data_IF_415443426953
#
_entry.id   IF_415443426953
#
_cell.length_a   1.000
_cell.length_b   1.000
_cell.length_c   1.000
_cell.angle_alpha   90.00
_cell.angle_beta   90.00
_cell.angle_gamma   90.00
#
_symmetry.space_group_name_H-M   'P 1'
#
loop_
_entity.id
_entity.type
_entity.pdbx_description
1 polymer ?
#
# COMPACT_ATOMS: atom_id res chain seq x y z
N UNK A 1 15.53 6.89 23.67
CA UNK A 1 15.35 7.86 22.98
C UNK A 1 14.34 8.43 22.92
N UNK A 2 14.06 9.59 22.41
CA UNK A 2 12.82 10.49 22.78
C UNK A 2 12.22 10.57 21.02
N UNK A 3 10.70 10.03 20.97
CA UNK A 3 10.34 10.14 19.15
C UNK A 3 10.66 11.36 18.27
N UNK A 4 10.90 12.68 18.77
CA UNK A 4 11.89 13.66 18.22
C UNK A 4 13.25 13.63 18.07
N UNK A 5 13.97 12.71 18.28
CA UNK A 5 15.24 12.38 18.01
C UNK A 5 15.07 11.25 16.82
N UNK A 6 14.49 10.51 17.13
CA UNK A 6 14.04 9.52 15.87
C UNK A 6 13.65 10.05 14.18
N UNK A 7 13.04 10.97 15.02
CA UNK A 7 12.41 12.19 13.59
C UNK A 7 13.35 12.78 12.91
N UNK A 8 14.07 13.21 14.41
CA UNK A 8 15.54 13.89 13.36
C UNK A 8 16.30 13.07 12.94
N UNK A 9 16.96 12.34 13.13
CA UNK A 9 17.60 10.95 12.52
C UNK A 9 17.11 10.44 11.00
N UNK A 10 16.16 10.21 10.98
CA UNK A 10 15.63 10.02 9.56
C UNK A 10 15.80 11.07 9.03
N UNK A 11 15.19 12.61 8.89
CA UNK A 11 15.17 13.96 8.10
C UNK A 11 17.19 14.20 8.00
N UNK A 12 17.98 13.57 8.52
CA UNK A 12 19.37 13.93 8.64
C UNK A 12 19.85 13.13 7.79
N UNK A 13 19.81 11.42 7.81
CA UNK A 13 20.06 10.77 6.98
C UNK A 13 19.42 11.10 5.19
N UNK A 14 18.25 11.43 5.03
CA UNK A 14 17.62 11.18 3.93
C UNK A 14 18.24 12.67 3.24
N UNK A 15 18.71 14.05 4.13
CA UNK A 15 18.89 14.91 3.76
C UNK A 15 20.54 14.25 3.44
N UNK A 16 21.18 13.72 3.79
CA UNK A 16 22.25 13.61 3.81
C UNK A 16 22.67 13.08 2.33
N UNK A 17 21.40 11.71 2.22
CA UNK A 17 21.92 11.22 0.76
C UNK A 17 21.50 12.18 -0.48
N UNK A 18 20.23 13.03 -0.17
CA UNK A 18 20.01 13.66 -1.45
C UNK A 18 20.94 15.41 -1.47
N UNK A 19 21.99 14.78 -1.07
CA UNK A 19 23.13 16.30 -0.98
C UNK A 19 24.58 15.87 -1.71
N UNK A 20 24.00 14.23 -1.59
CA UNK A 20 25.40 13.26 -2.13
C UNK A 20 25.45 13.78 -3.64
N UNK A 21 26.33 13.69 -4.52
CA UNK A 21 26.65 13.85 -5.55
C UNK A 21 26.05 12.65 -6.31
N UNK A 22 25.95 12.63 -7.88
CA UNK A 22 25.88 11.22 -8.20
C UNK A 22 27.21 10.39 -8.44
N UNK A 23 27.13 9.04 -7.74
CA UNK A 23 28.42 7.89 -7.97
C UNK A 23 28.96 8.53 -6.77
N UNK A 24 28.52 9.30 -5.88
CA UNK A 24 29.36 9.28 -4.60
C UNK A 24 29.23 8.14 -3.64
N UNK A 25 30.65 7.32 -3.54
CA UNK A 25 30.30 6.20 -2.32
C UNK A 25 29.37 5.90 -1.37
N UNK A 26 28.41 5.29 -1.16
CA UNK A 26 27.41 5.34 0.12
C UNK A 26 27.54 4.01 0.90
N UNK A 27 28.32 3.96 2.30
CA UNK A 27 28.05 2.66 3.14
C UNK A 27 27.13 2.20 3.73
N UNK A 28 26.60 0.91 3.54
CA UNK A 28 25.08 0.76 4.22
C UNK A 28 25.52 -0.56 5.29
N UNK A 29 25.15 -0.76 6.05
CA UNK A 29 25.09 -2.06 7.01
C UNK A 29 23.95 -2.66 6.69
N UNK A 30 23.74 -4.00 6.35
CA UNK A 30 22.39 -4.87 6.11
C UNK A 30 22.74 -5.28 4.97
N UNK A 31 21.62 -5.86 4.47
CA UNK A 31 20.53 -6.00 4.82
C UNK A 31 20.62 -7.01 6.37
N UNK A 32 19.27 -5.62 6.97
CA UNK A 32 18.45 -6.90 8.09
C UNK A 32 17.39 -7.22 7.73
N UNK A 33 17.27 -8.92 8.15
CA UNK A 33 15.71 -9.31 7.23
C UNK A 33 14.84 -8.86 8.13
N UNK A 34 14.05 -8.05 8.25
CA UNK A 34 12.58 -8.32 9.32
C UNK A 34 11.44 -8.81 8.67
N UNK A 35 11.22 -9.40 8.12
CA UNK A 35 10.22 -10.30 7.36
C UNK A 35 10.93 -11.37 5.90
N UNK A 36 10.78 -12.76 6.00
CA UNK A 36 10.73 -13.41 5.10
C UNK A 36 9.45 -14.11 4.02
N UNK A 37 9.03 -14.20 2.94
CA UNK A 37 8.78 -15.33 2.28
C UNK A 37 8.53 -16.56 2.88
N UNK A 38 7.13 -16.80 3.45
CA UNK A 38 6.67 -18.15 3.45
C UNK A 38 7.49 -19.14 3.04
N UNK A 39 7.66 -20.89 2.64
CA UNK A 39 8.16 -21.52 1.77
C UNK A 39 7.04 -22.03 1.00
N UNK A 40 7.15 -22.35 0.09
CA UNK A 40 6.29 -23.00 -0.67
C UNK A 40 4.98 -23.68 0.06
N UNK A 41 5.63 -24.63 0.51
CA UNK A 41 4.81 -25.48 1.23
C UNK A 41 3.69 -24.91 3.02
N UNK A 42 4.35 -23.51 2.73
CA UNK A 42 3.41 -23.14 3.43
C UNK A 42 2.81 -21.45 3.25
N UNK A 43 3.08 -21.24 1.77
CA UNK A 43 2.25 -19.83 1.16
C UNK A 43 1.12 -20.13 0.96
N UNK A 44 0.62 -18.42 1.50
CA UNK A 44 -0.90 -18.39 1.61
C UNK A 44 -1.20 -18.15 0.27
N UNK A 45 -2.37 -18.37 -0.27
CA UNK A 45 -3.49 -18.43 -1.12
C UNK A 45 -3.24 -16.77 -1.78
N UNK A 46 -3.37 -16.06 -1.15
CA UNK A 46 -3.44 -14.26 -1.00
C UNK A 46 -2.95 -13.94 0.16
N UNK A 47 -2.10 -12.71 -0.85
CA UNK A 47 -0.82 -11.81 0.42
C UNK A 47 -1.80 -10.29 0.21
N UNK A 48 -1.81 -9.98 1.40
CA UNK A 48 -2.35 -8.26 1.04
C UNK A 48 -1.78 -7.69 1.68
N UNK A 49 -1.02 -6.55 0.89
CA UNK A 49 0.10 -5.78 1.56
C UNK A 49 -1.32 -4.12 1.61
N UNK A 50 -0.85 -3.46 3.08
CA UNK A 50 -1.42 -2.79 3.51
C UNK A 50 -0.18 -1.44 3.40
N UNK A 51 0.07 -0.44 2.61
CA UNK A 51 0.93 0.27 2.81
C UNK A 51 0.62 1.54 2.76
N UNK A 52 1.54 2.14 3.70
CA UNK A 52 1.72 3.59 3.87
C UNK A 52 2.17 4.73 3.55
N UNK A 53 2.26 5.83 2.77
CA UNK A 53 3.15 6.40 2.28
C UNK A 53 4.45 6.14 1.87
N UNK A 54 5.79 6.25 1.81
CA UNK A 54 6.96 5.81 1.74
C UNK A 54 7.29 4.11 1.68
N UNK A 55 6.22 3.76 2.62
CA UNK A 55 6.56 1.97 3.03
C UNK A 55 5.94 1.72 1.60
N UNK A 56 5.53 1.89 0.67
CA UNK A 56 5.09 1.49 -0.97
C UNK A 56 6.15 0.93 -1.61
N UNK A 57 7.47 1.07 -1.30
CA UNK A 57 8.85 0.57 -1.94
C UNK A 57 8.44 -1.24 -1.08
N UNK A 58 8.20 -1.49 -0.40
CA UNK A 58 8.29 -2.99 0.44
C UNK A 58 7.17 -3.54 -0.53
N UNK A 59 5.88 -2.76 -0.92
CA UNK A 59 5.11 -3.68 -2.03
C UNK A 59 5.87 -3.57 -3.56
N UNK A 60 6.66 -2.86 -3.68
CA UNK A 60 7.53 -3.03 -5.27
C UNK A 60 8.67 -4.22 -4.67
N UNK A 61 9.24 -4.69 -3.69
CA UNK A 61 10.07 -5.71 -3.14
C UNK A 61 9.26 -6.53 -3.75
N UNK A 62 7.89 -6.72 -2.86
CA UNK A 62 7.39 -7.89 -2.61
C UNK A 62 7.16 -8.35 -3.98
N UNK A 63 6.53 -7.28 -4.66
CA UNK A 63 5.74 -8.05 -6.16
C UNK A 63 7.14 -8.55 -6.95
N UNK A 64 8.28 -8.31 -7.23
CA UNK A 64 9.43 -8.47 -7.79
C UNK A 64 9.75 -9.62 -7.31
N UNK A 65 9.97 -9.89 -5.78
CA UNK A 65 10.51 -11.45 -5.28
C UNK A 65 9.66 -12.45 -5.64
N UNK A 66 8.10 -11.80 -5.65
CA UNK A 66 6.75 -12.96 -6.11
C UNK A 66 6.86 -13.50 -7.36
N UNK A 67 6.64 -12.45 -8.00
CA UNK A 67 6.60 -12.54 -9.78
C UNK A 67 8.11 -12.42 -10.60
N UNK A 68 9.04 -11.79 -10.67
CA UNK A 68 9.65 -12.33 -11.15
C UNK A 68 10.91 -13.01 -11.27
N UNK A 69 10.71 -13.71 -9.78
CA UNK A 69 11.58 -14.86 -9.39
C UNK A 69 10.66 -16.38 -9.25
N UNK A 70 9.86 -15.99 -9.18
CA UNK A 70 8.56 -17.47 -8.78
C UNK A 70 7.90 -17.68 -10.14
N UNK A 71 7.57 -18.79 -10.57
CA UNK A 71 6.19 -19.37 -11.65
C UNK A 71 5.10 -18.36 -11.33
N UNK A 72 4.61 -18.06 -12.25
CA UNK A 72 3.04 -16.91 -11.99
C UNK A 72 2.10 -18.41 -11.27
N UNK A 73 1.59 -19.25 -11.89
CA UNK A 73 0.80 -20.72 -12.02
C UNK A 73 1.16 -20.60 -10.02
N UNK A 74 1.85 -20.95 -9.27
CA UNK A 74 2.02 -21.48 -8.41
C UNK A 74 2.06 -19.84 -7.39
N UNK A 75 2.05 -18.93 -7.90
CA UNK A 75 2.46 -17.82 -7.11
C UNK A 75 0.93 -17.71 -6.32
N UNK A 76 1.50 -16.67 -5.07
CA UNK A 76 -0.13 -16.40 -4.53
C UNK A 76 -1.01 -15.18 -5.38
N UNK A 77 -1.90 -14.52 -4.70
CA UNK A 77 -3.17 -13.50 -5.34
C UNK A 77 -2.33 -12.69 -4.55
N UNK A 78 -1.53 -11.47 -4.99
CA UNK A 78 -1.11 -10.16 -4.77
C UNK A 78 -1.98 -9.07 -4.74
N UNK A 79 -2.53 -8.48 -3.55
CA UNK A 79 -3.44 -7.28 -3.74
C UNK A 79 -2.20 -6.47 -2.56
N UNK A 80 -2.25 -4.96 -3.20
CA UNK A 80 -2.07 -3.49 -2.70
C UNK A 80 -2.91 -2.76 -2.32
N UNK A 81 -2.97 -2.48 -1.39
CA UNK A 81 -4.13 -1.25 -0.66
C UNK A 81 -2.73 -0.22 -0.21
N UNK A 82 -2.57 0.97 -1.55
CA UNK A 82 -1.63 1.82 -1.13
C UNK A 82 -2.83 3.12 -0.67
N UNK A 83 -2.14 3.67 0.69
CA UNK A 83 -2.74 4.75 1.26
C UNK A 83 -1.23 5.98 0.92
N UNK A 84 -2.40 7.24 0.48
CA UNK A 84 -1.60 8.49 0.92
C UNK A 84 -1.81 9.71 1.11
N UNK A 85 -1.84 10.45 1.40
CA UNK A 85 -1.94 11.62 2.25
C UNK A 85 -2.63 12.64 0.80
N UNK A 86 -2.29 12.59 -0.47
CA UNK A 86 -2.95 13.48 -1.66
C UNK A 86 -1.90 12.62 -2.92
N UNK A 87 -2.50 13.11 -4.15
CA UNK A 87 -2.51 12.35 -5.49
C UNK A 87 -1.01 12.77 -5.81
N UNK A 88 -0.36 13.16 -5.09
CA UNK A 88 1.29 13.81 -5.66
C UNK A 88 2.34 12.75 -5.13
N UNK A 89 1.84 12.02 -3.86
CA UNK A 89 2.29 11.10 -3.43
C UNK A 89 2.13 9.68 -3.77
N UNK A 90 1.42 9.31 -5.20
CA UNK A 90 1.62 8.20 -5.99
C UNK A 90 2.23 8.13 -6.66
N UNK A 91 3.47 8.36 -6.50
CA UNK A 91 4.53 8.09 -7.50
C UNK A 91 4.82 7.08 -7.93
N UNK A 92 4.98 5.91 -6.54
CA UNK A 92 5.33 4.72 -7.06
C UNK A 92 4.01 4.07 -7.92
N UNK A 93 3.06 4.89 -7.75
CA UNK A 93 2.05 3.58 -8.73
C UNK A 93 2.21 3.57 -10.26
N UNK A 94 2.93 4.35 -11.41
CA UNK A 94 3.19 3.62 -12.59
C UNK A 94 4.19 2.13 -12.64
N UNK A 95 5.09 2.22 -11.45
CA UNK A 95 5.75 1.16 -11.53
C UNK A 95 5.18 -0.49 -11.22
N UNK A 96 3.60 -0.40 -10.35
CA UNK A 96 3.00 -1.01 -9.83
C UNK A 96 2.28 -1.48 -10.60
N UNK A 97 2.02 -0.54 -11.87
CA UNK A 97 0.37 -0.58 -12.74
C UNK A 97 1.40 -1.48 -14.28
N UNK A 98 2.92 -2.01 -14.05
CA UNK A 98 3.80 -2.11 -14.87
C UNK A 98 3.18 -4.06 -14.69
N UNK A 99 2.88 -4.23 -13.41
CA UNK A 99 3.09 -5.62 -12.53
C UNK A 99 1.36 -6.28 -13.04
N UNK A 100 0.36 -5.14 -12.99
CA UNK A 100 -1.01 -5.10 -13.87
C UNK A 100 -1.48 -5.30 -15.06
N UNK A 101 -0.16 -4.73 -15.78
CA UNK A 101 -0.89 -5.39 -17.06
C UNK A 101 0.13 -6.66 -17.06
N UNK A 102 0.93 -6.83 -16.86
CA UNK A 102 2.38 -8.38 -16.69
C UNK A 102 1.15 -9.34 -16.55
N UNK A 103 0.83 -9.36 -15.17
CA UNK A 103 -0.27 -10.49 -13.89
C UNK A 103 -1.79 -10.02 -14.01
N UNK A 104 -2.23 -9.65 -14.56
CA UNK A 104 -3.60 -9.40 -14.14
C UNK A 104 -4.45 -9.89 -13.40
N UNK A 105 -4.47 -11.43 -13.60
CA UNK A 105 -4.75 -12.43 -12.73
C UNK A 105 -4.66 -12.28 -11.19
N UNK A 106 -3.52 -12.49 -11.42
CA UNK A 106 -2.30 -12.02 -10.01
C UNK A 106 -2.16 -10.73 -9.14
N UNK A 107 -2.23 -9.51 -9.75
CA UNK A 107 -2.11 -8.41 -8.83
C UNK A 107 -3.76 -7.74 -9.01
N UNK A 108 -3.68 -7.09 -8.02
CA UNK A 108 -4.62 -5.97 -7.70
C UNK A 108 -4.12 -5.03 -7.15
N UNK A 109 -4.51 -4.08 -7.23
CA UNK A 109 -4.19 -2.49 -6.74
C UNK A 109 -5.58 -1.45 -6.14
N UNK A 110 -5.30 -1.17 -5.28
CA UNK A 110 -6.47 0.09 -4.29
C UNK A 110 -5.56 1.39 -3.95
N UNK A 111 -6.05 2.03 -4.29
CA UNK A 111 -5.63 3.34 -3.62
C UNK A 111 -6.18 3.94 -2.82
N UNK A 112 -5.98 4.78 -1.69
CA UNK A 112 -6.47 5.79 -0.87
C UNK A 112 -6.33 6.52 -0.82
N UNK A 113 -6.70 8.01 -0.94
CA UNK A 113 -6.10 9.98 -0.85
C UNK A 113 -7.01 9.90 0.39
N UNK A 114 -6.03 10.74 1.34
CA UNK A 114 -6.87 11.40 2.22
C UNK A 114 -7.22 12.59 1.57
N UNK A 115 -6.42 13.40 0.94
CA UNK A 115 -6.96 14.62 0.33
C UNK A 115 -7.12 15.22 -1.22
N UNK A 116 -7.99 14.33 -1.74
CA UNK A 116 -8.55 14.65 -3.00
C UNK A 116 -8.70 16.16 -3.24
N UNK A 117 -8.06 16.33 -4.43
CA UNK A 117 -8.26 18.16 -4.77
C UNK A 117 -9.67 18.39 -4.97
N UNK A 118 -10.55 19.44 -4.86
CA UNK A 118 -12.09 19.65 -5.14
C UNK A 118 -11.62 20.00 -6.64
N UNK A 119 -12.90 19.10 -7.11
CA UNK A 119 -13.73 19.68 -8.45
C UNK A 119 -12.47 20.66 -9.60
N UNK A 120 -12.53 22.12 -9.25
CA UNK A 120 -11.73 22.73 -10.12
C UNK A 120 -10.18 22.95 -10.27
N UNK A 121 -9.47 21.63 -9.60
CA UNK A 121 -8.31 21.76 -9.74
C UNK A 121 -7.95 20.22 -10.44
N UNK A 122 -9.17 19.63 -11.10
CA UNK A 122 -9.01 18.13 -11.17
C UNK A 122 -8.13 18.51 -12.73
N UNK A 123 -8.31 19.31 -13.88
CA UNK A 123 -7.64 19.59 -15.06
C UNK A 123 -5.91 19.72 -14.66
N UNK A 124 -5.76 20.60 -14.36
CA UNK A 124 -4.62 21.17 -13.84
C UNK A 124 -3.53 20.14 -13.18
N UNK A 125 -4.22 18.99 -12.76
CA UNK A 125 -3.26 17.82 -11.88
C UNK A 125 -2.28 16.96 -12.34
N UNK A 126 -2.51 16.94 -13.58
CA UNK A 126 -1.73 15.92 -14.66
C UNK A 126 -0.48 16.92 -15.03
N UNK A 127 -0.65 18.47 -14.76
CA UNK A 127 0.76 19.05 -14.99
C UNK A 127 1.77 19.31 -13.96
N UNK A 128 1.15 19.73 -12.95
CA UNK A 128 1.85 20.12 -11.65
C UNK A 128 2.37 19.37 -10.29
N UNK A 129 1.91 18.33 -10.63
CA UNK A 129 2.24 17.14 -9.29
C UNK A 129 3.04 16.44 -9.51
N UNK A 130 3.65 15.98 -10.24
CA UNK A 130 4.84 14.75 -10.40
C UNK A 130 3.71 13.65 -10.92
N UNK A 131 2.12 13.51 -10.99
CA UNK A 131 2.13 12.61 -10.84
C UNK A 131 2.79 11.95 -12.77
N UNK A 132 2.73 10.85 -13.15
CA UNK A 132 3.34 10.69 -14.56
C UNK A 132 2.67 11.34 -15.87
N UNK A 133 3.96 11.52 -16.69
CA UNK A 133 3.16 12.05 -17.93
C UNK A 133 2.17 11.27 -18.49
N UNK A 134 0.60 11.83 -18.65
CA UNK A 134 -0.27 11.23 -19.14
C UNK A 134 -1.25 10.00 -18.15
N UNK A 135 -0.99 10.14 -16.86
CA UNK A 135 -1.96 9.80 -15.95
C UNK A 135 -3.05 10.88 -15.71
N UNK A 136 -4.43 9.93 -15.50
CA UNK A 136 -5.73 10.72 -15.69
C UNK A 136 -6.61 10.39 -14.23
N UNK A 137 -7.08 11.46 -13.53
CA UNK A 137 -8.23 11.25 -12.56
C UNK A 137 -9.48 11.07 -13.11
N UNK A 138 -10.44 10.08 -12.90
CA UNK A 138 -11.53 10.12 -13.57
C UNK A 138 -12.56 9.40 -12.44
N UNK A 139 -13.69 10.53 -12.61
CA UNK A 139 -14.35 10.80 -11.42
C UNK A 139 -15.23 9.14 -12.07
N UNK A 140 -15.45 7.86 -11.12
CA UNK A 140 -16.91 6.90 -11.52
C UNK A 140 -18.24 7.84 -11.32
N UNK A 141 -18.67 8.47 -12.38
CA UNK A 141 -19.95 8.69 -12.16
C UNK A 141 -20.48 7.23 -11.82
N UNK A 142 -21.08 6.96 -10.43
CA UNK A 142 -22.04 5.39 -10.51
C UNK A 142 -23.11 6.13 -10.67
N UNK A 143 -23.43 5.80 -11.76
CA UNK A 143 -24.98 6.43 -12.98
C UNK A 143 -26.07 6.02 -12.63
N UNK A 144 -26.19 5.44 -11.22
CA UNK A 144 -27.70 4.76 -10.65
C UNK A 144 -27.67 5.47 -9.71
N UNK A 145 -28.91 6.62 -9.70
CA UNK A 145 -29.37 7.29 -8.47
C UNK A 145 -29.60 6.10 -7.22
N UNK A 146 -29.92 5.08 -7.51
CA UNK A 146 -29.79 3.78 -6.66
C UNK A 146 -28.10 3.57 -5.82
N UNK A 147 -26.99 3.48 -6.78
CA UNK A 147 -26.16 3.48 -5.99
C UNK A 147 -25.35 4.67 -5.84
N UNK A 148 -25.69 5.88 -5.42
CA UNK A 148 -25.38 6.86 -5.16
C UNK A 148 -25.97 7.15 -3.59
N UNK A 149 -27.44 6.16 -3.10
CA UNK A 149 -27.67 5.85 -1.72
C UNK A 149 -26.70 4.49 -0.82
N UNK A 150 -26.00 3.90 -1.63
CA UNK A 150 -25.17 2.97 -1.07
C UNK A 150 -23.96 3.20 -1.00
N UNK A 151 -23.92 3.95 -1.67
CA UNK A 151 -21.76 4.32 -1.88
C UNK A 151 -21.72 5.91 -1.44
N UNK A 152 -21.48 5.73 -0.35
CA UNK A 152 -21.11 6.82 1.14
C UNK A 152 -20.24 7.71 0.10
N UNK A 153 -19.04 7.06 -0.46
CA UNK A 153 -17.75 7.58 -0.91
C UNK A 153 -17.59 7.97 -2.31
N UNK A 154 -17.15 8.81 -3.09
CA UNK A 154 -16.96 8.88 -4.41
C UNK A 154 -15.59 7.94 -4.99
N UNK A 155 -15.92 7.18 -5.69
CA UNK A 155 -14.40 6.41 -6.12
C UNK A 155 -14.54 7.08 -7.20
N UNK A 156 -13.10 6.91 -7.66
CA UNK A 156 -12.62 7.59 -8.83
C UNK A 156 -11.41 6.51 -9.19
N UNK A 157 -11.14 6.71 -10.46
CA UNK A 157 -9.96 5.85 -11.15
C UNK A 157 -8.85 7.08 -11.52
N UNK A 158 -7.65 6.83 -11.14
CA UNK A 158 -6.49 7.03 -11.79
C UNK A 158 -6.02 5.81 -13.10
N UNK A 159 -6.41 6.58 -14.32
CA UNK A 159 -5.54 6.03 -15.36
C UNK A 159 -4.27 6.36 -15.68
N UNK A 160 -3.30 5.27 -15.43
CA UNK A 160 -1.90 5.35 -16.07
C UNK A 160 -1.56 4.41 -17.01
N UNK A 161 -0.64 4.91 -18.07
CA UNK A 161 -0.49 3.99 -19.38
C UNK A 161 -1.90 2.76 -19.93
N UNK A 162 -2.88 3.47 -20.07
CA UNK A 162 -4.13 2.94 -20.02
C UNK A 162 -4.65 1.82 -19.28
N UNK A 163 -4.00 1.57 -17.72
CA UNK A 163 -4.32 0.95 -17.05
C UNK A 163 -5.38 1.50 -15.54
N UNK A 164 -6.60 1.73 -15.68
CA UNK A 164 -7.35 2.32 -14.37
C UNK A 164 -7.56 1.26 -13.46
N UNK A 165 -7.36 1.99 -12.34
CA UNK A 165 -6.79 1.95 -10.70
C UNK A 165 -7.55 2.38 -10.15
N UNK A 166 -8.57 2.19 -8.64
CA UNK A 166 -9.55 2.66 -8.30
C UNK A 166 -9.05 3.35 -6.98
N UNK A 167 -9.45 4.50 -6.88
CA UNK A 167 -8.69 5.25 -5.96
C UNK A 167 -10.17 5.67 -5.19
N UNK A 168 -10.16 5.74 -3.62
CA UNK A 168 -10.87 6.42 -2.81
C UNK A 168 -10.64 7.03 -2.15
N UNK A 169 -11.54 8.35 -2.04
CA UNK A 169 -11.25 9.35 -0.81
C UNK A 169 -11.12 9.11 0.40
N UNK A 170 -10.20 9.30 1.28
CA UNK A 170 -9.98 9.30 2.02
C UNK A 170 -9.39 8.10 2.78
N UNK A 171 -9.13 7.81 4.36
CA UNK A 171 -8.17 6.91 4.94
C UNK A 171 -9.19 5.21 4.60
N UNK A 172 -8.69 4.39 4.65
CA UNK A 172 -9.02 3.25 4.78
C UNK A 172 -9.85 2.77 5.70
N UNK A 173 -10.84 2.36 5.92
CA UNK A 173 -11.60 2.51 7.01
C UNK A 173 -12.34 0.71 6.82
N UNK A 174 -12.79 0.60 8.68
CA UNK A 174 -13.30 -0.62 8.46
C UNK A 174 -14.11 -1.35 7.97
N UNK A 175 -15.12 -0.42 6.94
CA UNK A 175 -16.20 -1.04 6.11
C UNK A 175 -15.36 -1.14 4.94
N UNK A 176 -14.26 -0.91 4.24
CA UNK A 176 -13.42 -1.25 3.53
C UNK A 176 -12.37 -2.54 3.31
N UNK A 177 -12.07 -2.90 4.97
CA UNK A 177 -11.48 -4.15 5.27
C UNK A 177 -12.81 -5.17 5.07
N UNK A 178 -14.27 -5.09 5.80
CA UNK A 178 -15.19 -5.90 6.16
C UNK A 178 -15.58 -6.42 4.64
N UNK A 179 -15.80 -5.41 3.39
CA UNK A 179 -16.35 -5.67 2.56
C UNK A 179 -15.70 -6.34 1.36
N UNK A 180 -14.28 -5.52 1.83
CA UNK A 180 -13.41 -5.66 0.37
C UNK A 180 -12.32 -7.27 0.58
N UNK A 181 -11.81 -7.41 1.94
CA UNK A 181 -11.09 -8.38 2.53
C UNK A 181 -12.38 -9.10 3.59
N UNK A 182 -12.59 -9.28 3.36
CA UNK A 182 -14.13 -10.30 3.55
C UNK A 182 -13.49 -12.01 4.37
N UNK A 183 -13.34 -12.75 5.56
CA UNK A 183 -12.38 -13.33 5.29
C UNK A 183 -12.80 -14.56 5.11
N UNK A 184 -12.14 -16.10 3.98
CA UNK A 184 -12.85 -16.85 3.72
C UNK A 184 -11.97 -18.02 4.63
N UNK A 185 -12.91 -18.85 5.11
CA UNK A 185 -12.00 -20.15 5.34
C UNK A 185 -11.78 -21.43 4.85
N UNK A 186 -11.69 -20.63 3.35
CA UNK A 186 -11.28 -21.21 2.20
C UNK A 186 -9.83 -21.17 1.44
N UNK A 187 -9.76 -19.91 1.81
CA UNK A 187 -8.37 -19.38 1.50
C UNK A 187 -7.44 -18.95 2.27
N UNK A 188 -5.86 -19.33 2.30
CA UNK A 188 -5.07 -18.63 3.49
C UNK A 188 -4.46 -17.89 3.03
N UNK A 189 -5.14 -16.50 3.83
CA UNK A 189 -4.63 -15.15 3.46
C UNK A 189 -3.38 -14.60 4.38
N UNK A 190 -2.57 -13.96 3.96
CA UNK A 190 -1.95 -12.70 4.57
C UNK A 190 -1.80 -11.45 4.78
N UNK A 191 -1.54 -10.73 5.56
CA UNK A 191 -2.58 -9.47 5.41
C UNK A 191 -0.39 -8.73 6.45
N UNK A 192 0.22 -8.08 5.26
CA UNK A 192 0.86 -7.37 5.50
C UNK A 192 0.56 -5.75 5.82
N UNK A 193 1.27 -5.16 7.23
CA UNK A 193 0.71 -4.02 7.37
C UNK A 193 2.42 -2.99 7.42
N UNK A 194 2.73 -2.11 6.78
CA UNK A 194 3.63 -1.24 6.15
C UNK A 194 2.99 0.22 6.25
N UNK A 195 3.65 1.10 7.35
CA UNK A 195 3.46 2.24 6.83
C UNK A 195 3.89 3.45 8.60
N UNK A 196 3.75 4.42 8.56
CA UNK A 196 3.79 4.94 10.21
C UNK A 196 3.04 4.50 10.77
N UNK A 197 3.95 4.98 12.43
CA UNK A 197 2.89 3.98 13.27
C UNK A 197 1.74 4.21 13.31
N UNK A 198 1.23 5.39 12.95
CA UNK A 198 -0.34 5.36 13.70
C UNK A 198 -0.52 4.93 12.25
N UNK A 199 -0.63 4.44 11.13
CA UNK A 199 -1.38 3.87 10.32
C UNK A 199 -1.08 2.73 10.54
N UNK A 200 -0.12 2.04 11.16
CA UNK A 200 0.45 0.59 11.65
C UNK A 200 -0.91 0.47 12.83
N UNK A 201 -0.94 1.21 14.01
CA UNK A 201 -2.06 0.98 15.12
C UNK A 201 -3.58 1.13 14.67
N UNK A 202 -3.49 2.31 13.69
CA UNK A 202 -5.01 2.14 12.93
C UNK A 202 -5.54 0.63 12.52
N UNK A 203 -4.64 -0.03 11.69
CA UNK A 203 -4.85 -1.25 10.72
C UNK A 203 -4.58 -2.40 11.82
N UNK A 204 -3.45 -2.67 12.44
CA UNK A 204 -2.92 -3.58 12.98
C UNK A 204 -3.10 -4.04 14.50
N UNK A 205 -3.10 -2.50 15.63
CA UNK A 205 -2.68 -2.23 16.27
C UNK A 205 -0.78 -1.85 16.33
N UNK A 206 -0.27 -1.64 17.86
CA UNK A 206 0.71 -1.07 18.48
C UNK A 206 2.20 -2.07 17.83
N UNK A 207 2.73 -1.83 17.51
CA UNK A 207 3.96 -2.94 17.39
C UNK A 207 4.41 -3.16 19.11
N UNK A 208 4.86 -4.15 19.30
CA UNK A 208 5.76 -3.81 20.39
C UNK A 208 6.85 -2.90 20.79
N UNK A 209 7.56 -2.68 22.19
CA UNK A 209 8.17 -1.52 22.61
C UNK A 209 9.43 -1.64 22.27
N UNK A 210 9.78 -2.98 21.91
CA UNK A 210 10.97 -3.19 21.26
C UNK A 210 11.71 -2.84 20.02
N UNK A 211 10.46 -2.54 18.98
CA UNK A 211 10.53 -2.49 17.69
C UNK A 211 11.11 -3.59 16.57
N UNK A 212 11.34 -4.73 17.21
CA UNK A 212 11.33 -6.25 16.77
C UNK A 212 9.65 -6.96 16.71
N UNK A 213 9.29 -7.57 17.79
CA UNK A 213 8.26 -8.10 17.80
C UNK A 213 7.12 -7.35 17.08
N UNK A 214 6.24 -8.15 17.23
CA UNK A 214 4.66 -7.73 16.25
C UNK A 214 3.96 -7.12 17.65
N UNK A 215 3.94 -7.71 18.73
CA UNK A 215 3.05 -7.14 19.88
C UNK A 215 1.78 -7.67 19.25
N UNK A 216 0.99 -7.06 20.13
CA UNK A 216 -0.70 -7.89 19.92
C UNK A 216 -1.37 -7.50 18.71
N UNK A 217 -2.28 -8.24 18.32
CA UNK A 217 -2.76 -7.48 17.01
C UNK A 217 -4.32 -6.96 17.54
N UNK A 218 -4.54 -5.77 16.69
CA UNK A 218 -5.52 -5.29 17.46
C UNK A 218 -6.01 -4.05 15.80
N UNK A 219 -6.19 -2.86 16.39
CA UNK A 219 -7.14 -1.87 15.18
C UNK A 219 -8.75 -2.73 14.03
N UNK A 220 -8.68 -2.31 12.97
CA UNK A 220 -9.58 -2.48 12.65
C UNK A 220 -9.35 -4.15 11.82
N UNK A 221 -8.15 -4.45 11.69
CA UNK A 221 -8.15 -6.00 11.05
C UNK A 221 -8.65 -6.79 12.77
N UNK A 222 -8.10 -6.54 13.60
CA UNK A 222 -8.53 -7.45 14.74
C UNK A 222 -10.25 -7.55 14.40
N UNK A 223 -10.71 -6.11 14.41
CA UNK A 223 -12.14 -5.70 14.44
C UNK A 223 -12.61 -6.56 13.58
N UNK A 224 -11.92 -6.95 12.41
CA UNK A 224 -12.82 -7.94 11.08
C UNK A 224 -12.89 -9.39 11.55
N UNK A 225 -12.19 -9.48 12.39
CA UNK A 225 -11.61 -11.40 12.71
C UNK A 225 -10.56 -11.70 12.38
N UNK A 226 -9.54 -11.08 11.96
CA UNK A 226 -8.11 -11.07 11.72
C UNK A 226 -7.43 -11.57 12.79
N UNK A 227 -6.14 -12.75 12.89
CA UNK A 227 -5.63 -13.59 13.82
C UNK A 227 -4.45 -13.01 14.07
N UNK A 228 -3.49 -13.29 14.63
CA UNK A 228 -1.85 -13.01 14.65
C UNK A 228 -1.50 -13.85 13.60
N UNK A 229 -1.72 -14.75 13.51
CA UNK A 229 -1.13 -15.66 12.20
C UNK A 229 -1.29 -15.01 11.25
N UNK A 230 -2.14 -14.29 11.06
CA UNK A 230 -2.38 -13.97 9.78
C UNK A 230 -2.14 -12.10 9.47
N UNK A 231 -1.64 -11.84 10.31
CA UNK A 231 -1.38 -10.20 10.35
C UNK A 231 0.30 -10.49 10.64
N UNK A 232 1.13 -9.24 9.82
CA UNK A 232 2.35 -8.99 10.27
C UNK A 232 2.55 -7.82 9.29
N UNK A 233 2.92 -6.85 11.36
CA UNK A 233 3.31 -5.52 11.23
C UNK A 233 4.79 -5.14 10.45
N UNK A 234 4.89 -4.94 9.45
CA UNK A 234 6.40 -4.44 9.17
C UNK A 234 6.80 -3.16 10.03
#
# INVERSE_FOLDING_TARGET
>A
RSRRQRQMCIRDRSRYLHRLRPSAPVYVRGPEVTWQLPSHAKMPDEIVMMVGGTCVAASHQLLSNVLDTRDPATSPKLTVWYAASSLDALQAVPDMVRYLKQYPEHVQLRLWVERMPRHSQQADLCTATGIPVGARVRRLDTATWLGRLWSRRPVHELVVDGVAVPVHSGRISLEDIQTRLARSELWRRLVLVCGPDGFVHALAGPKARDLLSQGPLGGMLRASGYTEAEVFKM
#
